data_IF_634922320939
#
_entry.id   IF_634922320939
#
_cell.length_a   1.000
_cell.length_b   1.000
_cell.length_c   1.000
_cell.angle_alpha   90.00
_cell.angle_beta   90.00
_cell.angle_gamma   90.00
#
_symmetry.space_group_name_H-M   'P 1'
#
loop_
_entity.id
_entity.type
_entity.pdbx_description
1 polymer ?
#
# COMPACT_ATOMS: atom_id res chain seq x y z
N UNK A 1 32.82 9.06 5.63
CA UNK A 1 31.87 8.25 6.36
C UNK A 1 30.64 7.90 4.77
N UNK A 2 30.63 7.29 4.98
CA UNK A 2 29.39 6.37 3.75
C UNK A 2 28.12 7.44 4.10
N UNK A 3 27.85 8.55 2.74
CA UNK A 3 26.21 9.40 2.85
C UNK A 3 25.59 8.55 2.90
N UNK A 4 24.45 8.94 3.72
CA UNK A 4 23.14 8.42 3.42
C UNK A 4 22.58 8.80 2.23
N UNK A 5 22.14 7.65 1.48
CA UNK A 5 21.16 7.71 0.58
C UNK A 5 20.31 8.15 0.46
N UNK A 6 19.56 8.99 -0.23
CA UNK A 6 18.65 9.96 -0.50
C UNK A 6 18.03 8.92 -1.60
N UNK A 7 16.60 8.60 -1.37
CA UNK A 7 15.22 7.88 -2.01
C UNK A 7 14.22 8.90 -2.41
N UNK A 8 14.25 8.72 -3.75
CA UNK A 8 12.50 9.74 -3.97
C UNK A 8 11.81 8.56 -4.16
N UNK A 9 10.37 8.49 -3.59
CA UNK A 9 9.36 8.14 -3.90
C UNK A 9 7.76 8.41 -4.45
N UNK A 10 7.95 8.01 -5.69
CA UNK A 10 6.59 8.45 -6.26
C UNK A 10 5.31 7.82 -6.24
N UNK A 11 4.36 8.76 -6.01
CA UNK A 11 2.85 7.91 -6.13
C UNK A 11 2.84 6.80 -7.06
N UNK A 12 2.53 4.97 -6.27
CA UNK A 12 2.06 4.22 -7.33
C UNK A 12 0.95 4.40 -7.80
N UNK A 13 0.81 3.86 -9.10
CA UNK A 13 -0.45 3.70 -10.49
C UNK A 13 -1.40 2.68 -9.87
N UNK A 14 -2.36 3.04 -9.50
CA UNK A 14 -3.51 1.87 -8.75
C UNK A 14 -4.47 1.13 -10.17
N UNK A 15 -3.61 0.24 -10.60
CA UNK A 15 -4.25 -0.80 -11.57
C UNK A 15 -5.35 -1.70 -11.09
N UNK A 16 -5.41 -1.62 -9.46
CA UNK A 16 -6.40 -2.73 -8.86
C UNK A 16 -7.90 -1.87 -8.51
N UNK A 17 -7.72 -0.27 -9.47
CA UNK A 17 -9.04 0.38 -9.38
C UNK A 17 -9.47 1.07 -8.24
N UNK A 18 -8.88 0.83 -6.95
CA UNK A 18 -9.74 1.35 -5.71
C UNK A 18 -9.97 3.17 -5.80
N UNK A 19 -8.94 3.69 -6.53
CA UNK A 19 -9.33 5.12 -6.22
C UNK A 19 -7.86 6.07 -6.54
N UNK A 20 -7.78 6.75 -6.95
CA UNK A 20 -6.63 7.89 -7.29
C UNK A 20 -5.57 8.56 -6.05
N UNK A 21 -6.20 8.36 -4.79
CA UNK A 21 -5.44 8.63 -3.73
C UNK A 21 -4.46 7.58 -2.96
N UNK A 22 -4.81 6.01 -3.59
CA UNK A 22 -4.32 4.92 -2.61
C UNK A 22 -2.75 5.05 -3.25
N UNK A 23 -2.40 5.13 -4.57
CA UNK A 23 -1.36 5.31 -4.98
C UNK A 23 -0.09 6.23 -3.97
N UNK A 24 -0.80 7.38 -3.86
CA UNK A 24 0.17 8.38 -3.07
C UNK A 24 -0.15 8.12 -1.34
N UNK A 25 -1.13 7.29 -0.63
CA UNK A 25 -1.09 6.87 0.12
C UNK A 25 -0.06 6.10 0.54
N UNK A 26 0.37 4.54 -0.81
CA UNK A 26 1.53 3.74 -0.31
C UNK A 26 2.57 4.64 -0.39
N UNK A 27 2.66 5.68 -1.52
CA UNK A 27 4.23 6.05 -1.60
C UNK A 27 4.49 6.85 0.17
N UNK A 28 3.40 7.45 0.72
CA UNK A 28 3.44 8.00 2.33
C UNK A 28 3.89 7.22 3.33
N UNK A 29 2.94 5.94 3.01
CA UNK A 29 3.62 4.57 3.91
C UNK A 29 5.16 4.09 3.59
N UNK A 30 5.67 4.15 2.58
CA UNK A 30 6.94 4.03 1.97
C UNK A 30 7.58 4.84 2.36
N UNK A 31 7.63 5.97 2.48
CA UNK A 31 8.44 7.03 3.31
C UNK A 31 8.46 6.92 4.54
N UNK A 32 6.85 6.69 5.65
CA UNK A 32 7.03 6.40 7.13
C UNK A 32 7.67 5.31 7.37
N UNK A 33 8.12 4.24 6.87
CA UNK A 33 8.46 3.04 6.68
C UNK A 33 9.87 3.02 6.93
N UNK A 34 10.58 3.86 5.60
CA UNK A 34 12.34 4.08 5.36
C UNK A 34 12.72 4.93 6.77
N UNK A 35 12.03 5.94 7.11
CA UNK A 35 12.48 6.93 8.13
C UNK A 35 12.61 5.66 9.49
N UNK A 36 11.73 4.70 9.58
CA UNK A 36 12.09 3.55 10.68
C UNK A 36 13.85 2.94 10.28
N UNK A 37 14.42 2.65 9.32
CA UNK A 37 15.07 1.80 8.94
C UNK A 37 16.57 2.55 9.66
N UNK A 38 16.13 4.17 9.25
CA UNK A 38 17.54 5.09 9.13
C UNK A 38 18.61 5.17 8.16
N UNK A 39 18.54 3.95 7.38
CA UNK A 39 19.70 3.69 6.25
C UNK A 39 19.39 4.66 5.10
N UNK A 40 18.08 5.20 5.06
CA UNK A 40 18.06 6.13 3.96
C UNK A 40 17.28 7.12 4.35
N UNK A 41 17.06 8.61 3.59
CA UNK A 41 16.54 9.84 3.75
C UNK A 41 15.65 9.95 2.69
N UNK A 42 14.27 9.38 2.72
CA UNK A 42 13.06 9.67 2.05
C UNK A 42 12.83 10.80 1.39
N UNK A 43 12.76 10.99 0.26
CA UNK A 43 11.24 12.26 0.44
C UNK A 43 10.28 12.11 -1.44
N UNK A 44 9.46 11.67 -0.90
CA UNK A 44 7.99 12.54 -1.69
C UNK A 44 8.09 13.35 -2.57
N UNK A 45 8.39 12.78 -3.75
CA UNK A 45 8.14 13.23 -4.97
C UNK A 45 6.90 13.51 -5.58
N UNK A 46 6.26 14.83 -5.07
CA UNK A 46 4.91 15.05 -6.26
C UNK A 46 4.86 14.98 -7.15
N UNK A 47 4.17 14.18 -7.77
CA UNK A 47 3.73 14.28 -9.26
C UNK A 47 2.50 14.14 -9.71
N UNK A 48 1.63 14.55 -10.16
CA UNK A 48 0.43 15.06 -11.00
C UNK A 48 0.98 15.10 -12.44
N UNK A 49 0.35 14.06 -13.13
CA UNK A 49 0.49 14.45 -14.84
C UNK A 49 -0.57 15.48 -14.99
N UNK A 50 -0.14 16.26 -15.96
CA UNK A 50 -0.83 17.34 -16.39
C UNK A 50 -1.83 16.71 -17.98
N UNK A 51 -2.90 16.72 -18.03
CA UNK A 51 -4.09 15.94 -19.21
C UNK A 51 -4.25 14.40 -18.89
N UNK A 52 -5.22 14.29 -19.94
CA UNK A 52 -5.60 12.89 -19.78
C UNK A 52 -4.70 11.69 -20.22
N UNK A 53 -3.99 11.70 -19.83
CA UNK A 53 -2.26 10.68 -20.39
C UNK A 53 -1.78 10.40 -18.93
N UNK A 54 -2.36 10.25 -17.49
CA UNK A 54 -2.30 9.48 -16.41
C UNK A 54 -2.16 8.55 -16.85
N UNK A 55 -0.53 7.87 -17.09
CA UNK A 55 -0.02 6.29 -16.77
C UNK A 55 0.38 6.13 -16.53
N UNK A 56 1.47 5.10 -16.02
CA UNK A 56 2.04 4.79 -15.04
C UNK A 56 3.56 5.60 -15.45
N UNK A 57 4.12 5.91 -14.21
CA UNK A 57 5.05 6.62 -14.67
C UNK A 57 6.34 5.54 -15.08
N UNK A 58 7.20 6.14 -16.23
CA UNK A 58 8.26 5.40 -17.18
C UNK A 58 9.29 5.48 -16.30
N UNK A 59 10.66 4.55 -16.78
CA UNK A 59 11.90 4.77 -16.74
C UNK A 59 12.52 5.77 -16.46
N UNK A 60 12.33 6.87 -17.54
CA UNK A 60 13.20 8.00 -18.21
C UNK A 60 12.41 9.35 -17.27
N UNK A 61 11.15 9.42 -17.36
CA UNK A 61 10.31 10.19 -16.27
C UNK A 61 11.24 10.06 -14.87
N UNK A 62 10.52 8.53 -14.88
CA UNK A 62 11.61 8.86 -12.97
C UNK A 62 12.67 9.15 -12.58
N UNK A 63 13.77 8.85 -13.63
CA UNK A 63 15.11 9.27 -14.26
C UNK A 63 14.85 10.49 -13.97
N UNK A 64 14.54 11.48 -14.47
CA UNK A 64 14.17 12.87 -15.00
C UNK A 64 13.68 13.54 -13.59
N UNK A 65 12.58 13.26 -12.69
CA UNK A 65 12.41 13.21 -11.94
C UNK A 65 12.98 13.44 -10.30
N UNK A 66 14.16 12.18 -10.31
CA UNK A 66 15.23 11.87 -9.59
C UNK A 66 16.36 13.00 -9.49
N UNK A 67 16.46 13.16 -10.73
CA UNK A 67 17.66 14.44 -10.70
C UNK A 67 17.23 15.56 -10.40
N UNK A 68 16.11 16.09 -10.93
CA UNK A 68 15.21 17.23 -10.19
C UNK A 68 15.08 17.23 -8.77
N UNK A 69 14.89 16.14 -8.63
CA UNK A 69 15.40 16.15 -6.80
C UNK A 69 16.48 15.97 -5.96
N UNK A 70 17.38 15.58 -6.61
CA UNK A 70 18.83 15.23 -6.02
C UNK A 70 18.43 14.02 -5.21
N UNK A 71 17.70 13.16 -5.76
CA UNK A 71 17.95 11.63 -5.11
C UNK A 71 18.69 10.81 -5.86
N UNK A 72 19.53 9.88 -4.62
CA UNK A 72 20.28 8.93 -5.66
C UNK A 72 19.33 7.56 -6.31
N UNK A 73 18.27 7.41 -5.66
CA UNK A 73 17.36 6.46 -6.38
C UNK A 73 15.91 6.92 -6.29
N UNK A 74 15.64 6.39 -7.32
CA UNK A 74 13.83 6.54 -7.07
C UNK A 74 13.03 5.00 -7.05
N UNK A 75 11.66 5.26 -6.23
CA UNK A 75 11.28 3.82 -6.57
C UNK A 75 9.74 4.41 -7.23
N UNK A 76 9.30 3.57 -8.45
CA UNK A 76 7.67 3.96 -8.74
C UNK A 76 7.01 2.49 -8.53
N UNK A 77 5.93 2.10 -8.85
CA UNK A 77 5.30 0.94 -8.32
C UNK A 77 4.09 0.89 -8.88
N UNK A 78 3.01 -0.43 -8.67
CA UNK A 78 1.84 -0.61 -9.01
C UNK A 78 1.23 -1.28 -8.18
N UNK A 79 0.00 -0.93 -7.99
CA UNK A 79 -0.88 -1.53 -6.85
C UNK A 79 -1.43 -2.25 -7.58
N UNK A 80 -1.34 -3.81 -7.70
CA UNK A 80 -1.79 -5.23 -8.49
C UNK A 80 -3.04 -5.63 -8.33
N UNK A 81 -3.44 -5.17 -6.93
CA UNK A 81 -4.53 -6.05 -6.43
C UNK A 81 -4.81 -5.73 -5.25
N UNK A 82 -5.87 -5.34 -5.07
CA UNK A 82 -6.94 -4.98 -3.28
C UNK A 82 -7.61 -5.43 -3.39
N UNK A 83 -8.22 -6.64 -2.64
CA UNK A 83 -9.28 -7.34 -2.39
C UNK A 83 -9.91 -6.89 -0.86
N UNK A 84 -11.02 -7.21 -0.60
CA UNK A 84 -11.72 -7.22 0.12
C UNK A 84 -12.65 -7.70 0.74
N UNK A 85 -12.86 -9.13 1.31
CA UNK A 85 -14.13 -10.16 1.43
C UNK A 85 -14.31 -10.13 2.97
N UNK A 86 -15.63 -9.94 2.96
CA UNK A 86 -16.58 -10.58 4.52
C UNK A 86 -17.45 -11.76 4.24
N UNK A 87 -17.27 -12.76 5.43
CA UNK A 87 -17.76 -13.88 5.55
C UNK A 87 -18.67 -12.96 6.88
N UNK A 88 -19.86 -14.05 6.71
CA UNK A 88 -20.74 -14.19 7.78
C UNK A 88 -21.06 -15.80 8.46
N UNK A 89 -20.59 -16.15 9.24
CA UNK A 89 -20.80 -17.33 9.34
C UNK A 89 -21.76 -17.22 10.58
N UNK A 90 -22.97 -17.49 10.34
CA UNK A 90 -24.35 -17.71 11.17
C UNK A 90 -23.68 -18.70 11.95
N UNK A 91 -24.02 -18.82 13.18
CA UNK A 91 -23.77 -20.15 13.85
C UNK A 91 -25.67 -20.55 13.91
N UNK A 92 -25.73 -21.49 12.86
CA UNK A 92 -27.42 -22.47 12.30
C UNK A 92 -27.38 -23.11 13.78
N UNK A 93 -27.97 -23.29 14.51
CA UNK A 93 -28.43 -24.72 15.01
C UNK A 93 -28.23 -24.38 16.84
N UNK A 94 -28.46 -23.52 17.55
CA UNK A 94 -28.68 -23.18 18.85
C UNK A 94 -30.29 -22.69 19.29
N UNK A 95 -31.14 -23.57 19.11
CA UNK A 95 -32.49 -22.52 19.62
C UNK A 95 -32.37 -22.82 21.20
N UNK A 96 -31.67 -21.76 21.39
CA UNK A 96 -32.36 -21.18 23.34
C UNK A 96 -33.60 -20.60 23.03
N UNK A 97 -34.38 -21.09 23.89
CA UNK A 97 -35.82 -20.39 24.05
C UNK A 97 -35.73 -19.21 24.53
N UNK A 98 -36.15 -18.08 24.65
CA UNK A 98 -36.40 -16.79 24.94
C UNK A 98 -35.13 -16.26 25.06
N UNK A 99 -35.09 -15.13 23.58
CA UNK A 99 -34.06 -14.09 23.72
C UNK A 99 -33.22 -14.17 22.56
N UNK A 100 -33.10 -14.36 21.45
CA UNK A 100 -32.35 -15.10 20.59
C UNK A 100 -31.56 -13.31 20.06
N UNK A 101 -30.16 -13.39 20.95
CA UNK A 101 -29.57 -12.50 20.21
C UNK A 101 -27.94 -13.80 19.26
N UNK A 102 -28.54 -13.16 17.88
CA UNK A 102 -27.66 -13.61 17.47
C UNK A 102 -26.50 -13.15 16.84
N UNK A 103 -25.58 -13.45 17.85
CA UNK A 103 -23.57 -12.89 17.40
C UNK A 103 -23.73 -13.82 15.95
N UNK A 104 -23.81 -12.66 15.16
CA UNK A 104 -23.30 -13.55 14.17
C UNK A 104 -21.49 -12.82 14.05
N UNK A 105 -20.58 -14.15 13.79
CA UNK A 105 -19.32 -13.90 13.77
C UNK A 105 -19.17 -13.35 12.53
N UNK A 106 -18.40 -12.35 12.17
CA UNK A 106 -18.10 -11.46 10.85
C UNK A 106 -16.57 -11.53 10.78
N UNK A 107 -15.72 -11.97 9.86
CA UNK A 107 -14.87 -12.38 9.56
C UNK A 107 -14.33 -11.14 7.87
N UNK A 108 -13.56 -10.43 8.15
CA UNK A 108 -12.92 -9.52 6.95
C UNK A 108 -11.62 -9.76 6.63
N UNK A 109 -11.52 -10.40 5.51
CA UNK A 109 -10.23 -10.78 4.80
C UNK A 109 -9.73 -9.19 4.08
N UNK A 110 -8.65 -8.63 4.49
CA UNK A 110 -8.14 -7.93 3.28
C UNK A 110 -6.36 -8.52 2.58
N UNK A 111 -6.21 -8.17 1.35
CA UNK A 111 -5.63 -8.81 0.70
C UNK A 111 -5.24 -7.76 -0.55
N UNK A 112 -3.70 -7.66 -0.07
CA UNK A 112 -3.35 -6.02 -0.79
C UNK A 112 -1.77 -6.41 -1.80
N UNK A 113 -1.70 -6.24 -2.70
CA UNK A 113 -0.32 -6.67 -3.70
C UNK A 113 0.27 -5.46 -3.80
N UNK A 114 1.32 -5.27 -4.34
CA UNK A 114 1.85 -3.94 -4.94
C UNK A 114 3.34 -4.64 -5.20
N UNK A 115 3.27 -3.44 -6.42
CA UNK A 115 4.79 -4.18 -7.06
C UNK A 115 5.38 -2.77 -7.05
N UNK A 116 6.84 -2.84 -6.17
CA UNK A 116 7.77 -1.34 -6.38
C UNK A 116 9.11 -1.76 -7.60
N UNK A 117 10.14 -0.65 -7.92
CA UNK A 117 10.63 -0.82 -9.02
C UNK A 117 11.67 0.22 -8.79
N UNK A 118 12.77 -0.03 -8.24
CA UNK A 118 13.78 0.41 -7.51
C UNK A 118 14.93 0.87 -8.90
N UNK A 119 15.02 2.07 -8.89
CA UNK A 119 15.90 2.70 -10.04
C UNK A 119 16.96 3.63 -9.30
N UNK A 120 18.37 3.34 -10.05
CA UNK A 120 19.35 4.18 -9.64
C UNK A 120 19.52 5.71 -10.96
N UNK A 121 19.49 6.54 -10.08
CA UNK A 121 19.27 7.61 -10.97
C UNK A 121 20.56 8.06 -11.16
N UNK A 122 21.72 7.84 -10.72
CA UNK A 122 23.11 7.37 -11.16
C UNK A 122 23.54 6.77 -12.65
N UNK A 123 23.42 5.61 -12.21
CA UNK A 123 23.13 5.01 -13.33
C UNK A 123 21.93 4.84 -14.44
N UNK A 124 20.95 5.61 -14.16
CA UNK A 124 19.89 5.82 -15.14
C UNK A 124 19.04 4.11 -15.68
N UNK A 125 19.33 3.22 -14.26
CA UNK A 125 18.45 1.88 -14.82
C UNK A 125 17.65 1.27 -13.81
N UNK A 126 16.94 0.53 -14.16
CA UNK A 126 16.44 -0.09 -13.32
C UNK A 126 17.20 -1.15 -12.16
N UNK A 127 17.00 -1.41 -11.49
CA UNK A 127 18.28 -2.53 -10.14
C UNK A 127 16.86 -3.56 -10.38
N UNK A 128 16.16 -3.52 -9.92
CA UNK A 128 15.72 -4.61 -9.47
C UNK A 128 13.53 -4.37 -9.08
N UNK A 129 12.79 -5.26 -9.27
CA UNK A 129 11.53 -4.81 -9.30
C UNK A 129 11.54 -5.79 -8.22
N UNK A 130 10.43 -5.49 -7.19
CA UNK A 130 9.59 -6.55 -6.24
C UNK A 130 8.44 -6.16 -6.21
N UNK A 131 7.65 -7.49 -5.96
CA UNK A 131 6.39 -7.76 -5.72
C UNK A 131 6.39 -7.91 -4.31
N UNK A 132 5.32 -7.37 -3.46
CA UNK A 132 4.83 -7.27 -2.15
C UNK A 132 3.48 -7.24 -1.51
N UNK A 133 2.94 -8.49 -0.98
CA UNK A 133 1.72 -8.98 -0.62
C UNK A 133 1.32 -8.84 0.90
N UNK A 134 0.68 -8.05 1.18
CA UNK A 134 0.07 -7.87 3.18
C UNK A 134 -1.33 -8.88 2.80
N UNK A 135 -2.11 -9.52 3.85
CA UNK A 135 -3.02 -9.68 3.97
C UNK A 135 -3.45 -10.11 5.16
N UNK A 136 -4.41 -9.39 5.96
CA UNK A 136 -5.17 -9.32 7.50
C UNK A 136 -6.17 -9.94 7.27
N UNK A 137 -6.84 -11.05 8.27
CA UNK A 137 -7.78 -11.01 8.67
C UNK A 137 -8.58 -10.35 10.09
N UNK A 138 -9.48 -9.89 10.16
CA UNK A 138 -10.10 -9.10 11.43
C UNK A 138 -11.09 -10.36 11.53
N UNK A 139 -11.78 -10.46 12.95
CA UNK A 139 -13.11 -11.06 13.45
C UNK A 139 -13.67 -10.61 14.49
N UNK A 140 -14.63 -9.58 14.16
CA UNK A 140 -15.27 -8.90 15.47
C UNK A 140 -16.57 -9.84 15.74
N UNK A 141 -17.32 -9.71 17.07
CA UNK A 141 -18.14 -10.51 17.66
C UNK A 141 -19.34 -9.08 17.65
N UNK A 142 -20.71 -9.41 17.64
CA UNK A 142 -21.26 -7.86 17.85
C UNK A 142 -21.36 -6.96 16.98
N UNK A 143 -23.06 -6.37 17.32
CA UNK A 143 -23.62 -5.66 16.44
C UNK A 143 -22.73 -3.90 15.82
N UNK A 144 -22.83 -3.60 15.31
CA UNK A 144 -21.77 -2.20 14.57
C UNK A 144 -20.96 -2.09 14.18
N UNK A 145 -20.40 -2.73 13.20
CA UNK A 145 -20.01 -2.41 12.11
C UNK A 145 -20.67 -1.55 11.23
N UNK A 146 -20.42 -0.51 11.25
CA UNK A 146 -21.13 0.39 10.08
C UNK A 146 -20.81 -0.25 8.84
N UNK A 147 -21.99 -0.99 7.82
CA UNK A 147 -21.54 -1.55 6.24
C UNK A 147 -21.45 -0.60 5.10
N UNK A 148 -20.49 0.39 5.93
CA UNK A 148 -19.95 1.15 4.61
C UNK A 148 -18.93 0.32 3.74
N UNK A 149 -19.69 -0.76 3.08
CA UNK A 149 -18.29 -1.65 2.71
C UNK A 149 -18.67 -1.48 1.16
N UNK A 150 -19.95 -0.63 0.45
CA UNK A 150 -20.38 -0.22 -0.90
C UNK A 150 -19.35 0.30 -1.71
N UNK A 151 -18.57 0.90 -1.04
CA UNK A 151 -17.34 1.38 -1.87
C UNK A 151 -15.77 1.24 -1.57
N UNK A 152 -15.20 0.76 -2.23
CA UNK A 152 -13.77 0.72 -2.36
C UNK A 152 -13.26 1.94 -1.83
N UNK A 153 -12.92 2.77 -0.60
CA UNK A 153 -12.74 3.88 -0.59
C UNK A 153 -11.02 4.01 0.07
N UNK A 154 -10.14 4.89 -0.57
CA UNK A 154 -9.35 4.95 0.10
C UNK A 154 -8.94 4.89 1.48
N UNK A 155 -9.95 5.59 2.08
CA UNK A 155 -9.90 6.40 3.42
C UNK A 155 -9.81 4.88 4.15
N UNK A 156 -10.25 3.36 3.79
CA UNK A 156 -9.94 2.47 4.40
C UNK A 156 -8.63 1.60 4.90
N UNK A 157 -7.85 2.46 3.64
CA UNK A 157 -6.11 1.80 3.77
C UNK A 157 -5.60 3.01 5.08
N UNK A 158 -6.10 3.72 5.26
CA UNK A 158 -5.50 4.76 6.14
C UNK A 158 -5.75 4.36 7.35
N UNK A 159 -6.36 3.53 7.62
CA UNK A 159 -7.13 3.42 9.34
C UNK A 159 -6.21 1.96 9.45
N UNK A 160 -6.43 1.69 11.13
CA UNK A 160 -6.13 0.41 11.73
C UNK A 160 -7.15 -0.65 11.59
N UNK A 161 -7.86 -1.00 10.25
CA UNK A 161 -8.67 -1.69 10.18
C UNK A 161 -7.92 -2.81 8.98
N UNK A 162 -8.49 -4.01 8.91
CA UNK A 162 -7.60 -4.53 7.75
C UNK A 162 -7.18 -4.33 6.45
N UNK A 163 -7.85 -3.75 6.05
CA UNK A 163 -7.39 -3.41 4.10
C UNK A 163 -5.60 -2.46 4.97
N UNK A 164 -5.73 -1.37 5.88
CA UNK A 164 -4.56 -0.53 6.46
C UNK A 164 -3.29 -1.48 6.68
N UNK A 165 -4.05 -2.80 7.78
CA UNK A 165 -2.90 -3.48 8.19
C UNK A 165 -2.32 -4.50 7.17
N UNK A 166 -3.12 -4.64 6.45
CA UNK A 166 -2.92 -5.42 4.63
C UNK A 166 -1.92 -4.76 4.27
N UNK A 167 -2.02 -3.35 4.03
CA UNK A 167 -1.09 -2.53 2.85
C UNK A 167 0.23 -2.06 3.70
N UNK A 168 0.11 -1.76 4.98
CA UNK A 168 1.54 -2.19 6.03
C UNK A 168 1.86 -2.89 5.58
N UNK A 169 1.60 -4.31 6.01
CA UNK A 169 2.36 -5.60 5.87
C UNK A 169 2.80 -5.92 4.40
N UNK A 170 2.44 -5.09 3.37
CA UNK A 170 3.36 -5.00 1.79
C UNK A 170 4.30 -4.12 2.05
N UNK A 171 3.91 -3.12 2.59
CA UNK A 171 4.90 -1.75 2.67
C UNK A 171 6.08 -2.26 3.31
N UNK A 172 6.36 -3.08 4.30
CA UNK A 172 7.39 -3.21 5.72
C UNK A 172 7.97 -4.43 4.47
N UNK A 173 7.32 -5.90 3.75
CA UNK A 173 8.30 -6.42 3.03
C UNK A 173 9.11 -5.63 1.84
N UNK A 174 7.94 -4.53 0.71
CA UNK A 174 9.07 -3.57 -0.11
C UNK A 174 10.15 -3.20 0.37
N UNK A 175 9.54 -2.22 1.23
CA UNK A 175 10.73 -1.94 2.39
C UNK A 175 12.34 -2.08 2.75
N UNK A 176 12.16 -3.35 3.30
CA UNK A 176 12.70 -4.47 3.70
C UNK A 176 13.59 -4.77 2.80
N UNK A 177 13.45 -5.00 1.64
CA UNK A 177 14.11 -5.64 0.19
C UNK A 177 14.78 -4.25 -0.15
N UNK A 178 14.41 -2.91 -0.49
CA UNK A 178 14.69 -2.10 -1.06
C UNK A 178 15.80 -1.81 -0.26
N UNK A 179 15.44 -1.69 1.15
CA UNK A 179 16.72 -1.41 1.92
C UNK A 179 18.48 -2.25 2.12
N UNK A 180 17.80 -3.44 1.41
CA UNK A 180 19.33 -4.77 1.52
C UNK A 180 19.95 -4.40 -0.19
N UNK A 181 19.37 -3.45 -0.58
CA UNK A 181 19.65 -3.06 -2.69
C UNK A 181 20.86 -1.97 -2.13
N UNK A 182 20.23 -0.83 -1.38
CA UNK A 182 21.02 0.33 -1.70
C UNK A 182 22.01 0.71 -0.88
#
# INVERSE_FOLDING_TARGET
>A
MAQTKRIGILPFDDAAGVGPELGAQVALFIRAELLKTRKAVPKFIQYAPEGEEAGPIDLDKAIELGRENEVDFVVIGTILEAESTSSESGIDGISFDKGSVGAALRKVKATITIQGDLISVEKGTLIESYEASGSKTDSSVGADISTDWAGYNTDSYKGDGPNGKALREAVEKLVKWMVKKI
#
